data_IF_068547874731
#
_entry.id   IF_068547874731
#
_cell.length_a   1.000
_cell.length_b   1.000
_cell.length_c   1.000
_cell.angle_alpha   90.00
_cell.angle_beta   90.00
_cell.angle_gamma   90.00
#
_symmetry.space_group_name_H-M   'P 1'
#
loop_
_entity.id
_entity.type
_entity.pdbx_description
1 polymer ?
#
# COMPACT_ATOMS: atom_id res chain seq x y z
N UNK A 1 -0.44 -4.38 10.13
CA UNK A 1 0.55 -3.60 10.35
C UNK A 1 0.80 -2.26 9.54
N UNK A 2 1.29 -1.45 10.06
CA UNK A 2 1.14 -0.04 9.36
C UNK A 2 2.07 0.14 8.26
N UNK A 3 1.18 1.35 7.46
CA UNK A 3 1.94 1.48 6.31
C UNK A 3 3.32 2.15 7.01
N UNK A 4 4.42 2.04 6.28
CA UNK A 4 5.80 2.29 6.60
C UNK A 4 5.68 3.56 6.21
N UNK A 5 5.43 3.53 4.89
CA UNK A 5 5.19 5.38 4.30
C UNK A 5 4.32 6.26 3.35
N UNK A 6 4.17 6.99 3.23
CA UNK A 6 2.69 7.63 2.44
C UNK A 6 2.86 7.02 0.90
N UNK A 7 3.89 6.63 0.01
CA UNK A 7 3.91 5.70 -0.88
C UNK A 7 3.25 4.55 -0.80
N UNK A 8 3.29 3.06 0.53
CA UNK A 8 3.03 2.79 0.48
C UNK A 8 1.21 2.77 1.22
N UNK A 9 0.79 3.70 1.46
CA UNK A 9 -0.35 3.83 1.61
C UNK A 9 -1.09 4.02 0.37
N UNK A 10 -0.31 5.03 -0.51
CA UNK A 10 -0.87 5.00 -2.28
C UNK A 10 -1.16 3.85 -2.80
N UNK A 11 -0.08 2.88 -2.59
CA UNK A 11 -0.12 2.16 -3.22
C UNK A 11 -0.91 1.36 -2.94
N UNK A 12 -0.95 0.99 -1.73
CA UNK A 12 -2.38 -0.29 -1.06
C UNK A 12 -3.71 0.86 -1.54
N UNK A 13 -4.47 1.52 -1.17
CA UNK A 13 -5.28 2.10 -2.07
C UNK A 13 -5.18 1.95 -3.45
N UNK A 14 -4.05 2.03 -4.75
CA UNK A 14 -4.44 1.85 -6.09
C UNK A 14 -4.42 0.23 -6.01
N UNK A 15 -3.68 -1.04 -5.46
CA UNK A 15 -4.05 -2.22 -5.20
C UNK A 15 -5.77 -2.48 -4.76
N UNK A 16 -5.98 -2.18 -3.50
CA UNK A 16 -7.40 -2.33 -2.35
C UNK A 16 -8.21 -1.83 -3.97
N UNK A 17 -8.04 -0.82 -4.97
CA UNK A 17 -9.06 -0.57 -6.00
C UNK A 17 -9.35 -1.41 -7.38
N UNK A 18 -8.25 -2.06 -7.42
CA UNK A 18 -7.58 -3.03 -8.07
C UNK A 18 -8.50 -3.94 -7.52
N UNK A 19 -8.63 -4.74 -6.42
CA UNK A 19 -9.40 -5.89 -6.13
C UNK A 19 -10.78 -6.23 -6.19
N UNK A 20 -11.06 -4.42 -5.98
CA UNK A 20 -12.37 -3.80 -5.90
C UNK A 20 -13.47 -4.52 -7.35
N UNK A 21 -12.24 -4.39 -8.60
CA UNK A 21 -12.80 -4.58 -9.89
C UNK A 21 -12.70 -2.60 -10.40
N UNK A 22 -12.28 -1.27 -9.52
CA UNK A 22 -12.44 -0.60 -9.93
C UNK A 22 -11.08 0.28 -11.10
N UNK A 23 -10.31 -0.60 -11.37
CA UNK A 23 -9.21 -0.42 -12.06
C UNK A 23 -8.44 -2.02 -12.66
N UNK A 24 -8.29 -1.81 -13.49
CA UNK A 24 -7.48 -3.08 -13.77
C UNK A 24 -6.10 -3.54 -13.25
N UNK A 25 -5.58 -5.07 -13.01
CA UNK A 25 -4.71 -5.23 -12.49
C UNK A 25 -3.53 -4.99 -13.35
N UNK A 26 -3.92 -4.60 -14.64
CA UNK A 26 -2.35 -4.28 -15.96
C UNK A 26 -2.57 -2.64 -15.19
N UNK A 27 -3.22 -2.26 -14.49
CA UNK A 27 -2.50 -0.84 -14.65
C UNK A 27 -1.85 -0.41 -12.97
N UNK A 28 -1.24 -1.78 -12.12
CA UNK A 28 -0.98 -1.59 -10.86
C UNK A 28 0.89 -1.65 -11.25
N UNK A 29 1.39 -1.03 -10.77
CA UNK A 29 3.06 -0.97 -10.97
C UNK A 29 3.94 -0.82 -9.77
N UNK A 30 4.89 -1.60 -9.46
CA UNK A 30 5.44 -1.85 -8.27
C UNK A 30 5.04 -2.10 -7.03
N UNK A 31 4.78 -1.38 -6.14
CA UNK A 31 4.50 -1.87 -5.13
C UNK A 31 2.86 -2.04 -5.22
N UNK A 32 2.36 -0.97 -5.61
CA UNK A 32 1.03 -1.99 -5.49
C UNK A 32 0.42 -3.20 -6.35
N UNK A 33 1.58 -3.33 -7.18
CA UNK A 33 1.03 -5.04 -8.19
C UNK A 33 1.54 -5.64 -6.82
N UNK A 34 2.75 -5.91 -6.15
CA UNK A 34 2.76 -6.62 -4.92
C UNK A 34 1.94 -6.81 -3.80
N UNK A 35 1.72 -5.74 -3.34
CA UNK A 35 0.54 -5.84 -2.14
C UNK A 35 -1.07 -6.28 -2.86
N UNK A 36 -1.38 -6.20 -4.32
CA UNK A 36 -2.36 -6.76 -4.69
C UNK A 36 -2.21 -8.13 -4.51
N UNK A 37 -1.37 -8.62 -5.14
CA UNK A 37 -0.94 -10.40 -5.13
C UNK A 37 -0.91 -10.96 -3.96
N UNK A 38 -0.17 -10.11 -2.51
CA UNK A 38 0.61 -10.86 -0.92
C UNK A 38 -0.65 -10.67 -0.32
N UNK A 39 -1.40 -9.53 -0.40
CA UNK A 39 -1.92 -8.85 1.04
C UNK A 39 -4.31 -9.08 0.11
N UNK A 40 -4.64 -9.50 1.47
CA UNK A 40 -6.30 -9.23 1.27
C UNK A 40 -6.64 -8.41 1.09
N UNK A 41 -7.80 -7.62 0.77
CA UNK A 41 -8.48 -6.88 0.46
C UNK A 41 -9.00 -5.69 1.52
N UNK A 42 -9.14 -6.61 2.81
CA UNK A 42 -9.28 -6.01 4.28
C UNK A 42 -7.77 -5.31 4.37
N UNK A 43 -6.46 -6.29 4.01
CA UNK A 43 -5.93 -5.71 4.80
C UNK A 43 -5.15 -4.59 3.99
N UNK A 44 -5.47 -4.59 2.92
CA UNK A 44 -5.21 -3.47 1.57
C UNK A 44 -5.60 -1.83 2.43
N UNK A 45 -7.45 -2.30 2.60
CA UNK A 45 -8.13 -1.11 3.52
C UNK A 45 -6.88 -0.76 4.27
N UNK A 46 -6.67 -1.52 5.42
CA UNK A 46 -6.16 -0.89 6.97
C UNK A 46 -4.98 -0.24 6.36
N UNK A 47 -4.14 -0.67 5.61
CA UNK A 47 -3.01 -0.33 5.16
C UNK A 47 -3.74 1.28 4.51
N UNK A 48 -4.43 1.15 3.71
CA UNK A 48 -5.15 2.90 2.69
C UNK A 48 -5.78 3.52 3.69
N UNK A 49 -5.88 3.29 4.59
CA UNK A 49 -7.11 3.42 6.07
C UNK A 49 -6.19 4.73 7.18
N UNK A 50 -4.98 3.79 7.11
CA UNK A 50 -3.78 4.37 8.44
C UNK A 50 -3.45 5.74 7.87
N UNK A 51 -4.01 6.39 9.18
CA UNK A 51 -4.10 7.94 9.30
C UNK A 51 -3.05 9.14 8.62
N UNK A 52 -2.30 9.55 7.61
CA UNK A 52 -2.32 10.47 7.29
C UNK A 52 -1.13 11.45 8.17
N UNK A 53 -1.94 11.72 8.93
CA UNK A 53 -1.18 12.44 9.94
C UNK A 53 0.09 11.69 10.42
N UNK A 54 1.52 12.22 10.14
CA UNK A 54 2.84 11.82 10.49
C UNK A 54 3.62 10.81 10.41
N UNK A 55 3.28 10.18 9.06
CA UNK A 55 4.17 8.96 8.37
C UNK A 55 5.47 9.62 7.81
N UNK A 56 6.22 9.20 7.83
CA UNK A 56 7.42 9.84 7.08
C UNK A 56 7.14 9.65 5.28
N UNK A 57 7.33 10.27 4.65
CA UNK A 57 7.59 9.83 3.30
C UNK A 57 8.22 8.96 2.47
N UNK A 58 8.85 8.89 3.21
CA UNK A 58 10.04 7.37 3.25
C UNK A 58 10.15 6.82 4.10
N UNK A 59 10.48 5.54 4.35
CA UNK A 59 11.02 4.75 5.34
C UNK A 59 12.64 4.67 4.65
N UNK A 60 13.18 5.59 5.07
CA UNK A 60 15.04 5.16 4.98
C UNK A 60 15.16 4.08 5.79
N UNK A 61 15.37 2.82 5.12
CA UNK A 61 15.83 1.37 5.83
C UNK A 61 16.96 1.57 6.26
N UNK A 62 16.85 1.92 7.79
CA UNK A 62 18.16 1.98 9.06
C UNK A 62 18.28 0.60 8.97
N UNK A 63 18.95 -0.17 8.26
CA UNK A 63 20.33 -1.24 8.85
C UNK A 63 20.63 -1.18 9.90
N UNK A 64 20.46 -1.81 10.93
CA UNK A 64 20.48 -2.36 12.42
C UNK A 64 20.05 -3.70 12.57
N UNK A 65 20.51 -4.22 13.64
CA UNK A 65 21.99 -5.09 13.41
C UNK A 65 21.89 -6.97 13.19
#
# INVERSE_FOLDING_TARGET
MPAKSQAQQKAAGAALAAKRGEIKKSELIGASKEMYESMTEKELEEFAETKRKGLPEHVSDKKSS
#
